data_IF_797429007675
#
_entry.id   IF_797429007675
#
_cell.length_a   1.000
_cell.length_b   1.000
_cell.length_c   1.000
_cell.angle_alpha   90.00
_cell.angle_beta   90.00
_cell.angle_gamma   90.00
#
_symmetry.space_group_name_H-M   'P 1'
#
loop_
_entity.id
_entity.type
_entity.pdbx_description
1 polymer ?
#
# COMPACT_ATOMS: atom_id res chain seq x y z
N UNK A 1 -4.59 18.36 -15.24
CA UNK A 1 -4.31 18.59 -14.28
C UNK A 1 -4.19 19.73 -13.03
N UNK A 2 -4.19 21.12 -13.73
CA UNK A 2 -4.00 22.42 -13.07
C UNK A 2 -5.86 22.26 -12.46
N UNK A 3 -6.66 22.06 -13.59
CA UNK A 3 -8.07 22.03 -12.97
C UNK A 3 -8.65 21.35 -11.53
N UNK A 4 -7.68 20.24 -11.21
CA UNK A 4 -8.21 19.70 -10.36
C UNK A 4 -7.65 20.40 -9.27
N UNK A 5 -5.92 21.14 -8.93
CA UNK A 5 -5.69 21.77 -8.31
C UNK A 5 -6.86 23.28 -7.56
N UNK A 6 -7.06 23.83 -8.75
CA UNK A 6 -7.79 24.68 -9.15
C UNK A 6 -8.94 24.52 -7.68
N UNK A 7 -9.97 23.46 -7.91
CA UNK A 7 -10.82 23.28 -7.71
C UNK A 7 -10.71 22.83 -5.66
N UNK A 8 -9.22 22.28 -5.88
CA UNK A 8 -8.87 21.64 -4.70
C UNK A 8 -8.87 23.22 -3.64
N UNK A 9 -7.87 24.08 -4.25
CA UNK A 9 -7.75 25.57 -3.68
C UNK A 9 -9.41 26.45 -3.80
N UNK A 10 -10.25 26.30 -4.53
CA UNK A 10 -11.85 26.81 -4.26
C UNK A 10 -11.88 25.80 -2.97
N UNK A 11 -11.96 24.82 -2.41
CA UNK A 11 -12.35 23.94 -1.59
C UNK A 11 -11.98 24.80 -0.67
N UNK A 12 -10.27 25.07 -0.41
CA UNK A 12 -10.10 25.87 1.34
C UNK A 12 -10.10 27.37 1.09
N UNK A 13 -10.15 27.91 0.31
CA UNK A 13 -10.93 29.13 0.02
C UNK A 13 -12.18 29.28 0.76
N UNK A 14 -12.97 28.26 0.81
CA UNK A 14 -14.56 28.17 1.42
C UNK A 14 -14.27 27.41 2.75
N UNK A 15 -13.36 27.27 3.43
CA UNK A 15 -12.70 26.77 4.55
C UNK A 15 -12.97 25.63 4.73
N UNK A 16 -12.81 24.52 3.83
CA UNK A 16 -12.24 23.35 3.59
C UNK A 16 -10.43 22.95 4.30
N UNK A 17 -9.98 22.02 4.97
CA UNK A 17 -9.44 21.76 5.59
C UNK A 17 -8.54 21.02 4.47
N UNK A 18 -7.28 21.55 4.12
CA UNK A 18 -6.71 20.35 3.18
C UNK A 18 -5.46 19.94 3.09
N UNK A 19 -5.18 18.69 3.94
CA UNK A 19 -3.42 18.15 4.29
C UNK A 19 -3.34 17.26 2.98
N UNK A 20 -2.13 17.31 2.60
CA UNK A 20 -1.24 17.07 1.61
C UNK A 20 -0.10 16.13 2.15
N UNK A 21 0.17 14.82 1.90
CA UNK A 21 0.92 13.66 2.63
C UNK A 21 1.69 12.75 1.55
N UNK A 22 3.03 13.63 1.37
CA UNK A 22 3.69 13.29 0.48
C UNK A 22 4.49 11.82 0.21
N UNK A 23 4.26 10.99 -1.01
CA UNK A 23 4.48 10.26 -0.84
C UNK A 23 6.14 9.59 -1.67
N UNK A 24 6.39 8.33 -1.77
CA UNK A 24 7.54 8.17 -2.80
C UNK A 24 8.10 8.54 -3.59
N UNK A 25 7.30 9.36 -4.36
CA UNK A 25 6.87 9.72 -5.60
C UNK A 25 7.27 11.22 -5.56
N UNK A 26 6.99 11.75 -4.44
CA UNK A 26 7.08 13.21 -4.38
C UNK A 26 8.00 13.43 -3.14
N UNK A 27 9.07 12.88 -2.96
CA UNK A 27 10.14 12.58 -1.98
C UNK A 27 10.46 14.19 -1.68
N UNK A 28 10.90 15.02 -3.01
CA UNK A 28 11.51 16.42 -2.43
C UNK A 28 10.09 17.36 -1.76
N UNK A 29 8.77 17.06 -1.41
CA UNK A 29 7.93 17.14 -1.15
C UNK A 29 8.35 17.50 0.47
N UNK A 30 8.34 16.18 0.74
CA UNK A 30 8.88 15.64 1.95
C UNK A 30 9.79 16.99 2.65
N UNK A 31 10.71 17.73 2.31
CA UNK A 31 11.46 18.65 3.04
C UNK A 31 10.86 20.14 3.07
N UNK A 32 9.17 19.96 2.87
CA UNK A 32 8.28 20.88 3.38
C UNK A 32 7.69 20.45 4.08
N UNK A 33 7.33 19.44 4.99
CA UNK A 33 6.91 18.73 5.92
C UNK A 33 6.64 19.80 7.13
N UNK A 34 5.55 19.97 7.37
CA UNK A 34 5.52 20.77 8.84
C UNK A 34 5.32 22.35 8.18
N UNK A 35 5.26 23.10 6.82
CA UNK A 35 4.70 24.34 6.08
C UNK A 35 3.36 24.11 5.83
N UNK A 36 2.82 25.49 5.41
CA UNK A 36 1.56 25.32 4.81
C UNK A 36 1.97 26.56 3.56
N UNK A 37 1.08 25.90 2.30
CA UNK A 37 1.35 27.16 1.20
C UNK A 37 -0.34 27.28 0.40
N UNK A 38 -0.67 28.50 1.12
CA UNK A 38 -2.13 28.93 -0.15
C UNK A 38 -3.17 27.90 0.76
N UNK A 39 -3.25 27.92 2.25
CA UNK A 39 -3.99 27.33 2.58
C UNK A 39 -3.94 25.89 2.88
N UNK A 40 -2.95 24.91 2.24
CA UNK A 40 -2.57 23.66 1.94
C UNK A 40 -1.30 23.39 3.12
N UNK A 41 -1.95 22.08 4.40
CA UNK A 41 -0.60 21.72 4.71
C UNK A 41 0.05 20.47 4.50
N UNK A 42 1.24 20.57 4.31
CA UNK A 42 2.07 19.41 3.90
C UNK A 42 2.52 18.88 5.04
N UNK A 43 2.34 17.34 5.46
CA UNK A 43 2.30 16.74 6.76
C UNK A 43 2.78 15.31 6.33
N UNK A 44 3.99 14.78 7.31
CA UNK A 44 4.10 13.20 7.22
C UNK A 44 3.04 12.53 7.57
N UNK A 45 2.21 12.55 8.39
CA UNK A 45 0.58 11.80 8.90
C UNK A 45 0.30 12.99 9.84
N UNK A 46 -1.19 12.68 9.44
CA UNK A 46 -2.07 13.27 10.39
C UNK A 46 -3.12 12.39 10.91
N UNK A 47 -3.69 13.40 11.52
CA UNK A 47 -5.11 12.59 12.70
C UNK A 47 -6.18 12.85 11.90
N UNK A 48 -7.16 11.75 11.22
CA UNK A 48 -8.53 11.79 10.36
C UNK A 48 -9.48 11.73 11.58
N UNK A 49 -10.27 12.65 12.20
CA UNK A 49 -11.35 11.73 13.06
C UNK A 49 -12.52 11.61 12.04
N UNK A 50 -12.99 10.47 11.85
CA UNK A 50 -13.89 10.10 10.57
C UNK A 50 -15.34 10.61 11.42
N UNK A 51 -16.11 10.24 10.30
CA UNK A 51 -17.54 10.81 10.91
C UNK A 51 -18.15 9.24 11.72
N UNK A 52 -17.95 8.53 11.86
CA UNK A 52 -18.32 7.48 12.89
C UNK A 52 -17.51 7.63 14.04
N UNK A 53 -17.14 9.01 14.48
CA UNK A 53 -16.21 9.23 15.42
C UNK A 53 -14.76 8.71 16.43
N UNK A 54 -14.13 7.92 15.13
CA UNK A 54 -13.27 7.14 14.87
C UNK A 54 -11.81 7.94 14.81
N UNK A 55 -10.66 8.26 15.54
CA UNK A 55 -9.36 8.21 14.81
C UNK A 55 -8.57 7.58 13.75
N UNK A 56 -8.45 8.30 12.79
CA UNK A 56 -7.75 7.20 11.91
C UNK A 56 -6.29 8.20 11.74
N UNK A 57 -5.22 7.51 11.56
CA UNK A 57 -3.81 8.00 11.32
C UNK A 57 -3.63 7.86 9.13
N UNK A 58 -3.39 9.04 9.06
CA UNK A 58 -3.34 8.81 7.65
C UNK A 58 -2.08 9.10 6.98
N UNK A 59 -1.05 8.22 6.55
CA UNK A 59 0.01 8.27 5.88
C UNK A 59 0.08 7.39 4.56
N UNK A 60 1.20 7.91 3.98
CA UNK A 60 1.49 7.39 2.57
C UNK A 60 1.62 5.82 3.32
N UNK A 61 2.60 5.88 3.85
CA UNK A 61 2.78 4.14 3.91
C UNK A 61 4.14 3.26 3.68
N UNK A 62 4.90 4.51 2.40
CA UNK A 62 5.86 4.03 2.43
C UNK A 62 7.41 3.72 3.33
N UNK A 63 7.01 4.63 4.27
CA UNK A 63 8.19 4.13 5.07
C UNK A 63 8.25 3.09 5.76
N UNK A 64 7.49 1.90 5.55
CA UNK A 64 7.56 0.65 5.92
C UNK A 64 8.07 -0.37 4.95
N UNK A 65 8.28 0.25 3.78
CA UNK A 65 9.14 -0.82 2.79
C UNK A 65 10.50 -1.06 3.34
N UNK A 66 11.33 -0.19 3.93
CA UNK A 66 12.38 -0.59 4.80
C UNK A 66 11.84 -1.55 5.79
N UNK A 67 11.19 -1.72 6.36
CA UNK A 67 11.00 -2.70 7.50
C UNK A 67 10.83 -4.22 6.85
N UNK A 68 9.81 -3.53 5.78
CA UNK A 68 9.03 -5.35 4.85
C UNK A 68 10.16 -5.57 3.64
N UNK A 69 11.27 -5.89 4.33
CA UNK A 69 12.40 -6.00 2.99
C UNK A 69 11.81 -6.77 1.49
N UNK A 70 11.97 -5.93 0.38
CA UNK A 70 11.80 -6.65 -0.69
C UNK A 70 10.51 -7.41 -1.35
N UNK A 71 9.72 -6.68 -2.02
CA UNK A 71 8.46 -7.02 -2.69
C UNK A 71 8.01 -6.24 -3.34
N UNK A 72 8.61 -4.91 -3.74
CA UNK A 72 7.84 -4.27 -4.51
C UNK A 72 7.87 -4.73 -5.83
N UNK A 73 7.86 -5.79 -6.90
CA UNK A 73 6.97 -6.11 -7.85
C UNK A 73 5.67 -6.90 -7.70
N UNK A 74 5.78 -7.48 -6.51
CA UNK A 74 4.88 -9.00 -6.41
C UNK A 74 3.47 -7.91 -5.77
N UNK A 75 3.30 -6.44 -5.89
CA UNK A 75 2.13 -5.98 -5.49
C UNK A 75 1.12 -5.93 -6.66
N UNK A 76 1.82 -6.16 -7.91
CA UNK A 76 1.38 -6.31 -8.70
C UNK A 76 0.44 -7.35 -9.53
N UNK A 77 1.16 -8.50 -8.49
CA UNK A 77 0.65 -9.67 -9.06
C UNK A 77 -0.65 -10.25 -7.75
N UNK A 78 -1.89 -9.08 -8.14
CA UNK A 78 -3.15 -10.18 -7.62
C UNK A 78 -3.92 -11.09 -7.98
N UNK A 79 -4.33 -11.86 -7.17
CA UNK A 79 -5.51 -12.97 -7.65
C UNK A 79 -5.37 -13.73 -8.56
N UNK A 80 -4.80 -13.62 -9.78
CA UNK A 80 -4.86 -14.75 -10.76
C UNK A 80 -3.55 -15.19 -10.90
N UNK A 81 -2.53 -15.05 -10.25
CA UNK A 81 -0.82 -15.53 -10.24
C UNK A 81 -1.56 -16.83 -9.45
N UNK A 82 -2.04 -17.58 -8.92
CA UNK A 82 -2.49 -19.25 -8.65
C UNK A 82 -2.84 -19.62 -9.72
N UNK A 83 -3.70 -19.24 -10.49
CA UNK A 83 -4.39 -19.83 -11.93
C UNK A 83 -3.70 -20.34 -12.70
N UNK A 84 -3.02 -18.97 -13.20
CA UNK A 84 -1.89 -18.83 -14.10
C UNK A 84 -0.88 -19.89 -14.01
N UNK A 85 -0.20 -19.68 -12.45
CA UNK A 85 0.97 -21.13 -11.82
C UNK A 85 0.66 -22.53 -12.12
N UNK A 86 -0.85 -22.82 -12.40
CA UNK A 86 -1.29 -24.48 -12.50
C UNK A 86 -1.21 -24.17 -13.56
N UNK A 87 -1.80 -23.65 -14.53
CA UNK A 87 -2.20 -23.34 -16.07
C UNK A 87 -0.89 -23.68 -16.66
N UNK A 88 0.36 -22.43 -16.61
CA UNK A 88 1.48 -22.19 -16.72
C UNK A 88 2.12 -24.13 -16.66
N UNK A 89 2.02 -24.53 -15.37
CA UNK A 89 3.10 -26.03 -15.31
C UNK A 89 2.56 -26.89 -15.55
N UNK A 90 1.29 -26.75 -16.23
CA UNK A 90 0.86 -27.93 -16.98
C UNK A 90 1.40 -28.06 -17.84
N UNK A 91 1.03 -27.12 -18.95
CA UNK A 91 1.90 -26.22 -20.15
C UNK A 91 3.01 -26.61 -20.21
N UNK A 92 4.02 -26.11 -19.49
CA UNK A 92 5.72 -26.25 -19.63
C UNK A 92 5.89 -27.64 -18.71
N UNK A 93 5.15 -28.95 -18.57
CA UNK A 93 5.39 -30.07 -18.16
C UNK A 93 5.42 -30.90 -19.51
N UNK A 94 4.52 -30.58 -20.22
CA UNK A 94 3.97 -30.98 -21.23
C UNK A 94 4.92 -30.49 -22.54
N UNK A 95 5.46 -29.16 -22.82
CA UNK A 95 6.67 -28.74 -23.76
C UNK A 95 8.11 -29.41 -23.28
N UNK A 96 8.11 -29.30 -22.29
CA UNK A 96 9.61 -29.88 -21.01
C UNK A 96 9.56 -31.68 -21.13
N UNK A 97 8.80 -32.36 -20.99
CA UNK A 97 8.56 -33.75 -21.41
C UNK A 97 9.33 -34.25 -23.32
N UNK A 98 9.09 -33.27 -24.12
CA UNK A 98 9.61 -33.26 -25.45
C UNK A 98 10.73 -32.59 -25.47
N UNK A 99 11.60 -31.92 -24.86
CA UNK A 99 12.98 -31.20 -24.63
C UNK A 99 13.78 -31.75 -23.62
N UNK A 100 13.37 -33.00 -23.06
CA UNK A 100 14.22 -33.87 -21.91
C UNK A 100 15.01 -33.14 -20.97
N UNK A 101 14.67 -31.96 -20.47
CA UNK A 101 15.49 -31.37 -19.56
C UNK A 101 15.41 -31.33 -18.12
N UNK A 102 16.38 -31.46 -16.58
CA UNK A 102 16.38 -31.64 -15.57
C UNK A 102 14.75 -30.94 -14.81
N UNK A 103 14.84 -31.58 -13.91
CA UNK A 103 13.60 -31.05 -13.03
C UNK A 103 13.60 -29.77 -12.12
N UNK A 104 13.10 -28.71 -13.01
CA UNK A 104 13.13 -27.43 -12.24
C UNK A 104 11.15 -26.93 -11.87
N UNK A 105 11.34 -27.21 -10.45
CA UNK A 105 9.36 -26.98 -10.44
C UNK A 105 9.12 -25.06 -10.64
N UNK A 106 9.09 -24.89 -11.24
CA UNK A 106 8.41 -23.13 -11.65
C UNK A 106 7.03 -23.21 -10.54
N UNK A 107 6.65 -23.93 -10.22
CA UNK A 107 5.15 -23.78 -9.71
C UNK A 107 5.93 -23.91 -8.08
N UNK A 108 6.96 -24.81 -8.00
CA UNK A 108 7.62 -24.64 -6.71
C UNK A 108 8.20 -23.48 -6.55
N UNK A 109 8.79 -22.77 -7.84
CA UNK A 109 9.17 -21.00 -7.53
C UNK A 109 8.36 -20.15 -7.68
N UNK A 110 7.15 -20.45 -8.17
CA UNK A 110 6.01 -19.19 -8.21
C UNK A 110 4.66 -19.65 -6.73
N UNK A 111 4.98 -20.89 -6.14
CA UNK A 111 4.46 -21.07 -5.22
C UNK A 111 5.42 -20.11 -3.98
N UNK A 112 6.52 -20.08 -3.24
CA UNK A 112 7.29 -19.29 -3.01
C UNK A 112 7.10 -17.68 -2.70
N UNK A 113 6.85 -17.36 -4.44
CA UNK A 113 6.97 -16.43 -4.44
C UNK A 113 5.69 -15.47 -4.00
N UNK A 114 4.61 -16.53 -4.43
CA UNK A 114 2.88 -15.71 -3.87
C UNK A 114 3.31 -15.90 -2.91
N UNK A 115 3.80 -17.06 -1.85
CA UNK A 115 3.98 -16.85 -0.34
C UNK A 115 4.81 -15.53 0.18
N UNK A 116 5.78 -15.29 -0.43
CA UNK A 116 6.83 -14.32 0.01
C UNK A 116 5.49 -12.86 -0.20
N UNK A 117 4.63 -12.69 -1.22
CA UNK A 117 4.04 -11.75 -1.57
C UNK A 117 2.65 -11.58 -0.48
N UNK A 118 2.28 -12.70 0.17
CA UNK A 118 1.20 -12.54 0.98
C UNK A 118 1.93 -12.35 2.00
N UNK A 119 2.71 -12.97 2.51
CA UNK A 119 3.78 -12.61 3.50
C UNK A 119 4.00 -10.87 4.12
N UNK A 120 4.17 -10.53 2.74
CA UNK A 120 4.80 -9.04 2.94
C UNK A 120 3.50 -8.28 3.04
N UNK A 121 1.99 -8.21 2.08
CA UNK A 121 0.68 -7.64 2.52
C UNK A 121 0.82 -7.86 4.02
N UNK A 122 0.56 -9.00 4.81
CA UNK A 122 0.42 -9.18 6.11
C UNK A 122 1.42 -8.74 7.25
N UNK A 123 2.47 -8.57 6.80
CA UNK A 123 3.59 -7.34 7.57
C UNK A 123 3.42 -6.22 7.77
N UNK A 124 3.01 -5.36 6.48
CA UNK A 124 2.81 -3.94 6.15
C UNK A 124 1.46 -3.81 6.81
N UNK A 125 0.60 -4.29 7.03
CA UNK A 125 -0.96 -4.25 7.43
C UNK A 125 -0.47 -4.33 8.88
N UNK A 126 0.34 -5.38 9.41
CA UNK A 126 0.72 -5.04 10.78
C UNK A 126 1.43 -4.12 11.29
N UNK A 127 2.37 -3.75 10.44
CA UNK A 127 2.82 -2.37 11.08
C UNK A 127 2.52 -1.07 11.51
N UNK A 128 1.68 -1.09 9.91
CA UNK A 128 1.19 0.14 9.82
C UNK A 128 -0.33 -0.23 11.27
N UNK A 129 -1.12 -0.89 11.56
CA UNK A 129 -2.09 -1.08 12.32
C UNK A 129 -1.15 -0.82 13.52
N UNK A 130 0.16 -1.13 14.03
CA UNK A 130 0.95 -0.80 15.37
C UNK A 130 1.27 0.84 14.95
N UNK A 131 1.59 1.60 14.16
CA UNK A 131 1.83 2.61 14.08
C UNK A 131 0.66 3.43 14.60
N UNK A 132 -0.30 3.37 14.01
CA UNK A 132 -2.06 3.20 14.45
C UNK A 132 -1.97 3.55 16.23
N UNK A 133 -1.92 2.40 16.61
CA UNK A 133 -1.84 2.17 18.04
C UNK A 133 -1.08 3.25 18.92
N UNK A 134 0.14 3.73 18.21
CA UNK A 134 1.17 4.65 18.90
C UNK A 134 0.73 5.97 18.69
N UNK A 135 -0.02 5.92 18.23
CA UNK A 135 -0.85 7.86 17.69
C UNK A 135 -2.43 7.48 18.38
N UNK A 136 -2.09 6.30 18.78
CA UNK A 136 -3.69 6.53 19.75
C UNK A 136 -4.87 6.76 18.68
N UNK A 137 -4.80 6.30 17.40
CA UNK A 137 -6.11 6.19 16.57
C UNK A 137 -6.39 4.57 16.98
N UNK A 138 -7.56 4.67 16.31
CA UNK A 138 -8.68 3.24 15.90
C UNK A 138 -8.49 2.18 14.65
N UNK A 139 -7.75 3.29 13.46
CA UNK A 139 -7.88 3.41 12.52
C UNK A 139 -6.46 3.66 11.78
N UNK A 140 -5.75 2.94 10.62
CA UNK A 140 -5.12 3.54 9.29
C UNK A 140 -5.49 3.82 8.32
N UNK A 141 -5.40 4.93 7.45
CA UNK A 141 -5.24 4.66 6.39
C UNK A 141 -4.27 5.16 5.69
N UNK A 142 -3.80 4.29 4.18
CA UNK A 142 -2.60 4.11 4.04
C UNK A 142 -2.82 4.14 2.30
N UNK A 143 -1.71 4.49 1.40
CA UNK A 143 -1.64 3.97 0.03
C UNK A 143 -0.96 2.82 -0.21
N UNK A 144 0.29 3.51 -1.28
CA UNK A 144 1.61 2.86 -1.24
C UNK A 144 1.32 1.62 -2.16
N UNK A 145 0.84 0.31 -1.62
CA UNK A 145 0.72 -0.50 -2.24
C UNK A 145 -0.18 -1.49 -3.38
N UNK A 146 -0.89 -0.15 -3.95
CA UNK A 146 -1.74 0.10 -4.92
C UNK A 146 -2.50 -1.45 -4.81
N UNK A 147 -2.87 -2.15 -3.43
CA UNK A 147 -3.68 -3.40 -3.01
C UNK A 147 -5.52 -2.19 -1.89
N UNK A 148 -6.29 -2.13 -2.87
CA UNK A 148 -7.87 -1.95 -2.42
C UNK A 148 -8.26 -2.60 -1.50
N UNK A 149 -8.10 -2.91 -0.08
CA UNK A 149 -8.41 -3.57 0.79
C UNK A 149 -8.78 -2.70 2.23
N UNK A 150 -9.63 -3.28 2.59
CA UNK A 150 -10.67 -2.85 4.18
C UNK A 150 -10.52 -3.73 5.01
N UNK A 151 -9.88 -3.87 6.23
CA UNK A 151 -9.76 -5.11 6.87
C UNK A 151 -9.01 -5.06 8.61
N UNK A 152 -9.89 -5.73 8.87
CA UNK A 152 -9.75 -5.56 10.99
C UNK A 152 -8.19 -6.62 11.19
N UNK A 153 -7.12 -6.03 11.56
CA UNK A 153 -6.34 -6.14 12.29
C UNK A 153 -6.01 -6.21 13.61
N UNK A 154 -6.72 -7.07 14.15
CA UNK A 154 -7.00 -6.68 15.77
C UNK A 154 -7.96 -5.97 16.17
N UNK A 155 -7.42 -4.62 17.04
CA UNK A 155 -8.46 -3.71 17.37
C UNK A 155 -8.27 -2.64 16.06
N UNK A 156 -7.53 -2.55 15.06
CA UNK A 156 -7.13 -1.10 14.57
C UNK A 156 -7.88 -1.83 12.92
N UNK A 157 -8.88 -0.54 12.59
CA UNK A 157 -8.89 -0.78 11.35
C UNK A 157 -7.88 -0.38 10.16
N UNK A 158 -7.26 -1.41 9.22
CA UNK A 158 -6.58 -1.17 8.14
C UNK A 158 -7.31 -0.60 6.55
N UNK A 159 -6.96 0.97 6.08
CA UNK A 159 -7.73 0.72 4.61
C UNK A 159 -6.81 1.02 3.83
N UNK A 160 -6.67 0.86 2.77
CA UNK A 160 -6.11 0.93 1.65
C UNK A 160 -6.59 1.22 0.13
#
# INVERSE_FOLDING_TARGET
HNDVLQKLLRKVRKGTELVYIPGNHDEAMRDYCGSQFGGVAIERQTIHTGADGRRYLIMHGDEFDVVVRYAKWLAFLGDWSYTMALWLNTHLNVVRRWFGMPYWSLSAYLKHKVKRAVNYIGEFEQALSQEARRNGAQGVVCGHIHHAAMRQVGDVVYIN
#
